data_IF_117525960916
#
_entry.id   IF_117525960916
#
_cell.length_a   1.000
_cell.length_b   1.000
_cell.length_c   1.000
_cell.angle_alpha   90.00
_cell.angle_beta   90.00
_cell.angle_gamma   90.00
#
_symmetry.space_group_name_H-M   'P 1'
#
loop_
_entity.id
_entity.type
_entity.pdbx_description
1 polymer ?
#
# COMPACT_ATOMS: atom_id res chain seq x y z
N UNK A 1 -56.91 76.78 -38.38
CA UNK A 1 -56.26 75.46 -39.48
C UNK A 1 -55.14 75.44 -38.50
N UNK A 2 -54.75 74.67 -37.31
CA UNK A 2 -53.69 73.86 -36.94
C UNK A 2 -52.33 73.57 -37.69
N UNK A 3 -51.35 73.97 -38.22
CA UNK A 3 -50.23 73.47 -38.46
C UNK A 3 -49.19 72.54 -37.59
N UNK A 4 -49.78 71.64 -37.23
CA UNK A 4 -48.99 70.56 -36.77
C UNK A 4 -47.81 70.52 -37.41
N UNK A 5 -47.21 70.62 -38.61
CA UNK A 5 -46.20 70.44 -39.36
C UNK A 5 -45.35 71.26 -39.38
N UNK A 6 -45.67 72.95 -38.33
CA UNK A 6 -44.43 73.09 -38.17
C UNK A 6 -44.07 73.45 -36.76
N UNK A 7 -44.35 72.58 -35.90
CA UNK A 7 -43.75 72.21 -34.72
C UNK A 7 -42.86 71.27 -34.38
N UNK A 8 -42.93 70.29 -35.84
CA UNK A 8 -42.18 69.21 -35.67
C UNK A 8 -40.97 70.10 -36.64
N UNK A 9 -40.30 71.38 -36.89
CA UNK A 9 -39.01 70.97 -37.08
C UNK A 9 -37.96 69.77 -37.24
N UNK A 10 -36.95 69.81 -38.26
CA UNK A 10 -36.15 68.36 -38.55
C UNK A 10 -35.35 68.09 -37.45
N UNK A 11 -35.01 69.25 -36.14
CA UNK A 11 -33.98 69.05 -35.16
C UNK A 11 -34.92 68.03 -34.26
N UNK A 12 -35.91 67.67 -34.41
CA UNK A 12 -36.95 67.42 -33.18
C UNK A 12 -36.82 65.86 -33.82
N UNK A 13 -37.09 65.72 -34.51
CA UNK A 13 -37.33 64.38 -35.79
C UNK A 13 -35.93 63.66 -35.47
N UNK A 14 -34.32 64.52 -35.56
CA UNK A 14 -33.10 63.60 -35.23
C UNK A 14 -33.10 63.83 -33.83
N UNK A 15 -33.70 64.57 -32.85
CA UNK A 15 -32.89 64.02 -31.59
C UNK A 15 -34.04 63.09 -31.41
N UNK A 16 -35.36 62.33 -31.46
CA UNK A 16 -36.40 61.28 -31.03
C UNK A 16 -35.78 60.17 -31.73
N UNK A 17 -34.66 60.30 -33.20
CA UNK A 17 -33.81 59.14 -33.82
C UNK A 17 -32.82 58.71 -32.73
N UNK A 18 -31.78 59.70 -32.39
CA UNK A 18 -31.16 59.86 -31.82
C UNK A 18 -30.86 59.31 -30.63
N UNK A 19 -32.61 59.50 -29.83
CA UNK A 19 -33.00 58.81 -28.86
C UNK A 19 -33.26 57.01 -28.51
N UNK A 20 -33.90 56.94 -29.64
CA UNK A 20 -34.62 55.69 -29.67
C UNK A 20 -33.09 54.59 -30.34
N UNK A 21 -32.52 55.29 -31.57
CA UNK A 21 -30.89 54.36 -31.47
C UNK A 21 -30.03 54.00 -30.08
N UNK A 22 -29.93 55.55 -29.36
CA UNK A 22 -29.12 55.24 -28.10
C UNK A 22 -30.14 54.14 -27.41
N UNK A 23 -31.64 53.85 -26.64
CA UNK A 23 -32.10 53.00 -26.65
C UNK A 23 -31.79 51.93 -27.18
N UNK A 24 -31.86 51.45 -28.50
CA UNK A 24 -32.12 50.29 -29.05
C UNK A 24 -30.66 49.57 -28.83
N UNK A 25 -29.21 50.27 -28.92
CA UNK A 25 -28.20 50.19 -28.68
C UNK A 25 -27.84 49.76 -27.44
N UNK A 26 -28.44 50.30 -26.17
CA UNK A 26 -28.26 50.01 -24.33
C UNK A 26 -29.14 48.52 -24.44
N UNK A 27 -30.41 48.65 -24.95
CA UNK A 27 -31.08 46.87 -25.08
C UNK A 27 -30.18 46.11 -25.36
N UNK A 28 -29.25 46.20 -26.60
CA UNK A 28 -28.74 45.26 -27.13
C UNK A 28 -27.23 45.13 -26.42
N UNK A 29 -26.42 46.15 -26.14
CA UNK A 29 -25.93 45.94 -25.00
C UNK A 29 -25.62 45.32 -23.39
N UNK A 30 -27.22 45.14 -23.16
CA UNK A 30 -27.48 44.80 -22.26
C UNK A 30 -27.19 43.18 -22.42
N UNK A 31 -28.35 42.67 -23.41
CA UNK A 31 -28.44 41.64 -23.89
C UNK A 31 -27.25 40.28 -24.11
N UNK A 32 -26.25 41.50 -24.38
CA UNK A 32 -25.13 40.32 -25.15
C UNK A 32 -23.83 40.56 -23.59
N UNK A 33 -24.26 41.37 -22.71
CA UNK A 33 -23.50 41.38 -21.56
C UNK A 33 -24.05 40.53 -20.56
N UNK A 34 -25.63 40.13 -20.57
CA UNK A 34 -26.00 39.12 -19.90
C UNK A 34 -25.58 37.57 -20.29
N UNK A 35 -25.47 37.70 -21.60
CA UNK A 35 -25.47 36.30 -21.83
C UNK A 35 -24.27 35.94 -22.08
N UNK A 36 -22.71 36.82 -21.94
CA UNK A 36 -21.50 36.42 -22.06
C UNK A 36 -21.50 36.16 -20.52
N UNK A 37 -21.83 37.06 -19.33
CA UNK A 37 -22.10 36.61 -18.22
C UNK A 37 -22.74 34.89 -17.84
N UNK A 38 -23.84 35.19 -17.84
CA UNK A 38 -24.32 33.64 -18.15
C UNK A 38 -23.08 33.04 -18.77
N UNK A 39 -22.91 33.05 -19.70
CA UNK A 39 -21.80 31.67 -20.72
C UNK A 39 -20.36 31.89 -19.54
N UNK A 40 -20.31 32.85 -19.38
CA UNK A 40 -18.71 33.11 -18.05
C UNK A 40 -18.90 31.88 -16.55
N UNK A 41 -20.09 32.46 -16.59
CA UNK A 41 -20.17 31.55 -14.67
C UNK A 41 -20.81 30.42 -15.03
N UNK A 42 -21.71 29.86 -16.37
CA UNK A 42 -21.47 28.40 -16.65
C UNK A 42 -19.97 27.78 -17.27
N UNK A 43 -19.27 28.57 -17.46
CA UNK A 43 -17.79 28.08 -18.26
C UNK A 43 -16.94 27.82 -16.67
N UNK A 44 -17.19 28.61 -15.77
CA UNK A 44 -16.79 28.68 -14.24
C UNK A 44 -17.13 27.52 -13.36
N UNK A 45 -18.45 27.29 -13.62
CA UNK A 45 -19.15 26.17 -12.80
C UNK A 45 -18.72 24.66 -13.38
N UNK A 46 -18.54 24.70 -14.73
CA UNK A 46 -17.62 23.50 -15.37
C UNK A 46 -16.25 23.00 -15.40
N UNK A 47 -15.48 24.29 -15.49
CA UNK A 47 -14.43 24.29 -14.79
C UNK A 47 -13.68 23.97 -13.50
N UNK A 48 -15.00 24.63 -12.25
CA UNK A 48 -15.05 23.72 -11.07
C UNK A 48 -15.22 22.29 -11.12
N UNK A 49 -16.49 21.83 -11.34
CA UNK A 49 -16.42 20.40 -11.18
C UNK A 49 -15.50 19.42 -11.52
N UNK A 50 -14.67 19.65 -13.11
CA UNK A 50 -13.45 19.23 -13.43
C UNK A 50 -12.35 19.18 -12.77
N UNK A 51 -12.45 20.43 -12.32
CA UNK A 51 -10.87 20.16 -11.08
C UNK A 51 -11.77 19.24 -9.96
N UNK A 52 -12.37 19.28 -9.32
CA UNK A 52 -13.10 18.94 -8.00
C UNK A 52 -12.97 17.22 -8.38
N UNK A 53 -13.25 16.91 -9.57
CA UNK A 53 -13.74 15.65 -9.80
C UNK A 53 -11.92 14.99 -10.18
N UNK A 54 -10.95 16.05 -10.57
CA UNK A 54 -9.82 15.99 -10.82
C UNK A 54 -9.00 15.62 -9.42
N UNK A 55 -9.00 16.63 -8.78
CA UNK A 55 -8.68 16.51 -7.66
C UNK A 55 -8.88 15.59 -6.53
N UNK A 56 -10.32 15.09 -6.19
CA UNK A 56 -10.57 13.75 -6.24
C UNK A 56 -9.54 12.06 -6.58
N UNK A 57 -10.08 12.58 -8.07
CA UNK A 57 -9.18 11.19 -8.38
C UNK A 57 -7.77 11.34 -7.93
N UNK A 58 -7.10 12.01 -7.64
CA UNK A 58 -5.38 12.48 -7.74
C UNK A 58 -5.63 12.06 -5.74
N UNK A 59 -6.46 12.74 -5.00
CA UNK A 59 -6.00 11.89 -3.63
C UNK A 59 -6.35 10.45 -3.66
N UNK A 60 -7.29 10.04 -3.89
CA UNK A 60 -7.56 8.76 -4.23
C UNK A 60 -6.29 8.43 -4.70
N UNK A 61 -5.83 8.33 -5.99
CA UNK A 61 -4.84 7.79 -6.41
C UNK A 61 -3.67 7.97 -5.51
N UNK A 62 -3.08 8.91 -5.19
CA UNK A 62 -2.16 9.31 -3.98
C UNK A 62 -2.25 8.01 -2.97
N UNK A 63 -3.02 8.00 -2.10
CA UNK A 63 -3.03 7.23 -0.91
C UNK A 63 -2.90 5.86 -1.23
N UNK A 64 -3.19 5.51 -2.84
CA UNK A 64 -3.57 3.98 -3.38
C UNK A 64 -1.71 3.82 -3.49
N UNK A 65 -1.50 4.86 -3.99
CA UNK A 65 0.19 4.85 -4.35
C UNK A 65 1.33 4.39 -3.30
N UNK A 66 0.95 5.45 -2.15
CA UNK A 66 1.69 5.60 -0.90
C UNK A 66 1.26 3.93 -0.32
N UNK A 67 0.33 3.18 -0.49
CA UNK A 67 -0.15 1.89 0.48
C UNK A 67 0.35 1.00 -0.67
N UNK A 68 0.69 1.23 -2.32
CA UNK A 68 1.61 0.57 -2.71
C UNK A 68 2.60 0.01 -2.16
N UNK A 69 3.68 1.54 -1.92
CA UNK A 69 4.92 1.51 -1.74
C UNK A 69 5.23 0.95 -0.50
N UNK A 70 4.80 1.43 0.55
CA UNK A 70 5.12 0.59 2.10
C UNK A 70 4.84 -0.48 1.66
N UNK A 71 3.51 -1.44 1.09
CA UNK A 71 3.11 -2.60 1.31
C UNK A 71 4.43 -3.24 0.29
N UNK A 72 5.13 -3.21 -0.60
CA UNK A 72 6.02 -3.80 -1.17
C UNK A 72 7.32 -3.16 -0.55
N UNK A 73 7.82 -2.46 -0.24
CA UNK A 73 8.63 -2.44 0.86
C UNK A 73 8.52 -3.12 1.92
N UNK A 74 7.64 -3.59 2.27
CA UNK A 74 7.42 -4.56 3.71
C UNK A 74 7.32 -5.58 3.24
N UNK A 75 7.33 -6.35 1.68
CA UNK A 75 7.14 -7.73 1.74
C UNK A 75 8.90 -7.64 1.45
N UNK A 76 9.78 -6.84 0.80
CA UNK A 76 11.24 -7.07 0.73
C UNK A 76 12.17 -6.83 1.81
N UNK A 77 11.29 -5.87 2.84
CA UNK A 77 12.45 -5.96 4.49
C UNK A 77 11.33 -7.66 5.03
N UNK A 78 10.85 -7.78 5.01
CA UNK A 78 10.03 -9.36 5.17
C UNK A 78 11.13 -10.45 5.14
N UNK A 79 11.12 -10.44 3.19
CA UNK A 79 12.41 -11.53 3.12
C UNK A 79 13.85 -11.36 3.49
N UNK A 80 14.23 -10.22 3.70
CA UNK A 80 15.34 -9.76 4.17
C UNK A 80 15.63 -10.35 5.83
N UNK A 81 14.26 -9.82 6.41
CA UNK A 81 14.68 -10.18 7.71
C UNK A 81 14.89 -11.83 8.31
N UNK A 82 13.27 -12.52 7.15
CA UNK A 82 13.12 -14.29 7.42
C UNK A 82 14.57 -14.78 6.81
N UNK A 83 15.57 -14.24 5.96
CA UNK A 83 16.37 -14.93 5.55
C UNK A 83 18.12 -14.57 6.70
N UNK A 84 17.65 -13.32 7.24
CA UNK A 84 18.90 -13.61 8.45
C UNK A 84 18.47 -14.14 10.00
N UNK A 85 17.00 -13.92 10.03
CA UNK A 85 16.65 -14.86 10.82
C UNK A 85 16.85 -16.46 11.24
N UNK A 86 16.70 -17.46 9.57
CA UNK A 86 17.24 -18.22 9.37
C UNK A 86 18.60 -18.55 8.78
N UNK A 87 19.12 -17.51 9.06
CA UNK A 87 20.94 -17.91 8.91
C UNK A 87 21.46 -18.52 10.02
N UNK A 88 22.02 -20.13 9.89
CA UNK A 88 22.35 -21.06 10.80
C UNK A 88 23.31 -20.26 11.37
N UNK A 89 24.78 -19.52 10.55
CA UNK A 89 25.55 -18.80 11.56
C UNK A 89 25.26 -18.03 12.78
N UNK A 90 25.12 -18.10 13.74
CA UNK A 90 25.73 -17.81 15.16
C UNK A 90 26.50 -16.52 15.63
N UNK A 91 26.07 -15.49 15.81
CA UNK A 91 27.34 -14.58 16.03
C UNK A 91 27.09 -14.12 17.81
N UNK A 92 28.72 -14.49 18.71
CA UNK A 92 28.58 -14.04 19.66
C UNK A 92 27.65 -14.65 20.53
N UNK A 93 27.05 -14.15 21.49
CA UNK A 93 26.19 -14.61 22.89
C UNK A 93 24.74 -14.72 22.35
N UNK A 94 24.37 -14.79 20.78
CA UNK A 94 23.15 -15.11 20.58
C UNK A 94 22.52 -16.25 21.00
N UNK A 95 21.34 -16.28 20.99
CA UNK A 95 20.45 -17.45 21.64
C UNK A 95 20.52 -17.12 23.37
N UNK A 96 21.53 -16.42 23.90
CA UNK A 96 21.75 -16.49 25.39
C UNK A 96 20.70 -16.07 26.16
N UNK A 97 19.55 -15.52 25.74
CA UNK A 97 18.74 -14.42 26.12
C UNK A 97 17.42 -15.68 26.55
N UNK A 98 17.46 -16.79 25.80
CA UNK A 98 16.83 -17.84 26.68
C UNK A 98 16.46 -18.51 27.90
N UNK A 99 15.22 -18.12 28.21
CA UNK A 99 15.72 -18.97 29.86
C UNK A 99 16.06 -20.59 29.77
N UNK A 100 17.09 -20.42 30.45
CA UNK A 100 17.40 -21.87 31.04
C UNK A 100 16.70 -22.96 31.84
N UNK A 101 16.20 -23.80 31.54
CA UNK A 101 15.82 -24.49 32.64
C UNK A 101 16.25 -25.08 34.23
N UNK A 102 15.99 -25.58 35.06
CA UNK A 102 16.73 -26.10 36.52
C UNK A 102 17.62 -27.31 36.01
N UNK A 103 17.00 -27.87 35.36
CA UNK A 103 17.70 -29.45 35.25
C UNK A 103 18.42 -29.70 34.06
N UNK A 104 18.37 -28.28 32.90
CA UNK A 104 19.44 -28.52 31.53
C UNK A 104 20.40 -29.39 32.05
N UNK A 105 21.09 -29.87 31.01
CA UNK A 105 22.53 -30.58 30.87
C UNK A 105 23.24 -29.20 30.20
N UNK A 106 24.41 -29.25 30.00
CA UNK A 106 25.39 -28.32 29.32
C UNK A 106 24.85 -28.58 27.75
N UNK A 107 25.38 -29.93 27.59
CA UNK A 107 25.28 -29.99 26.09
C UNK A 107 23.61 -29.75 25.87
N UNK A 108 22.56 -29.99 26.47
CA UNK A 108 20.83 -29.75 25.76
C UNK A 108 20.73 -28.03 26.44
N UNK A 109 21.58 -27.11 26.93
CA UNK A 109 21.49 -26.07 26.94
C UNK A 109 21.86 -24.99 25.76
N UNK A 110 23.19 -25.52 25.57
CA UNK A 110 24.09 -25.40 23.64
C UNK A 110 23.25 -25.52 22.95
N UNK A 111 22.27 -26.85 22.78
CA UNK A 111 21.15 -27.18 21.81
C UNK A 111 20.40 -25.99 21.58
N UNK A 112 19.46 -26.44 22.97
CA UNK A 112 18.34 -24.93 22.75
C UNK A 112 18.70 -23.75 22.31
N UNK A 113 19.63 -23.48 22.99
CA UNK A 113 20.10 -21.64 22.72
C UNK A 113 20.64 -21.52 20.99
N UNK A 114 21.30 -22.92 20.64
CA UNK A 114 21.33 -22.75 19.26
C UNK A 114 19.61 -22.54 18.27
N UNK A 115 19.07 -23.44 19.32
CA UNK A 115 17.49 -23.05 18.30
C UNK A 115 16.48 -22.03 18.46
N UNK A 116 17.36 -21.56 19.69
CA UNK A 116 16.13 -20.41 19.93
C UNK A 116 17.09 -19.07 19.34
N UNK A 117 18.37 -18.80 18.25
CA UNK A 117 18.41 -17.60 17.54
C UNK A 117 17.79 -17.72 16.18
N UNK A 118 16.67 -17.89 15.64
CA UNK A 118 15.71 -17.38 15.13
C UNK A 118 14.69 -16.57 15.80
N UNK A 119 14.86 -17.45 16.75
CA UNK A 119 13.76 -16.58 17.84
C UNK A 119 13.81 -15.26 18.12
N UNK A 120 15.15 -15.07 18.66
CA UNK A 120 15.49 -14.32 19.29
C UNK A 120 15.31 -13.41 18.29
N UNK A 121 15.97 -13.34 16.97
CA UNK A 121 16.58 -12.74 15.80
C UNK A 121 14.86 -11.67 15.50
N UNK A 122 13.63 -12.98 15.50
CA UNK A 122 12.11 -12.44 15.40
C UNK A 122 11.75 -11.57 16.14
N UNK A 123 12.04 -11.47 17.32
CA UNK A 123 11.70 -11.03 18.62
C UNK A 123 12.11 -9.52 18.57
N UNK A 124 13.50 -9.67 18.06
CA UNK A 124 14.22 -8.17 17.36
C UNK A 124 13.56 -7.02 16.50
N UNK A 125 12.66 -7.88 15.99
CA UNK A 125 11.83 -7.18 14.77
C UNK A 125 10.48 -7.11 14.52
N UNK A 126 10.44 -7.52 15.64
CA UNK A 126 8.49 -7.67 16.24
C UNK A 126 8.09 -6.22 15.94
N UNK A 127 8.06 -5.33 16.30
CA UNK A 127 7.95 -3.97 16.25
C UNK A 127 7.10 -3.95 14.40
N UNK A 128 8.84 -3.82 13.45
CA UNK A 128 8.03 -4.38 12.57
C UNK A 128 7.16 -5.11 12.09
N UNK A 129 7.14 -6.18 12.36
CA UNK A 129 6.20 -7.50 12.04
C UNK A 129 4.51 -6.75 13.06
N UNK A 130 5.13 -6.45 14.01
CA UNK A 130 3.48 -5.94 14.31
C UNK A 130 2.77 -4.87 13.52
N UNK A 131 3.60 -4.15 12.80
CA UNK A 131 3.29 -2.45 12.06
C UNK A 131 3.02 -3.13 10.60
N UNK A 132 3.64 -3.97 10.16
CA UNK A 132 3.40 -4.59 8.59
C UNK A 132 2.07 -5.34 9.08
N UNK A 133 1.87 -6.57 9.92
CA UNK A 133 0.67 -6.95 10.17
C UNK A 133 -0.54 -6.27 10.55
N UNK A 134 -0.60 -5.02 11.41
CA UNK A 134 -1.70 -4.36 11.45
C UNK A 134 -2.33 -3.73 9.91
N UNK A 135 -1.15 -3.58 8.51
CA UNK A 135 -1.30 -2.91 7.63
C UNK A 135 -2.13 -3.66 6.52
N UNK A 136 -2.99 -5.22 7.35
CA UNK A 136 -3.06 -6.05 6.68
C UNK A 136 -4.62 -5.24 5.92
N UNK A 137 -4.91 -5.05 6.86
CA UNK A 137 -6.66 -4.68 6.38
C UNK A 137 -6.86 -3.30 5.43
N UNK A 138 -5.73 -1.99 5.56
CA UNK A 138 -5.53 -1.23 4.60
C UNK A 138 -5.23 -1.68 3.23
N UNK A 139 -4.55 -2.37 3.59
CA UNK A 139 -3.99 -3.30 2.29
C UNK A 139 -5.07 -3.84 1.45
N UNK A 140 -5.65 -4.58 2.16
CA UNK A 140 -7.31 -5.44 1.57
C UNK A 140 -8.44 -4.52 1.22
N UNK A 141 -8.34 -3.20 2.08
CA UNK A 141 -9.06 -1.86 1.44
C UNK A 141 -9.20 -1.12 -0.09
N UNK A 142 -7.30 -1.67 -0.31
CA UNK A 142 -7.21 -0.88 -1.27
C UNK A 142 -7.01 -1.87 -2.68
N UNK A 143 -6.68 -3.25 -2.11
CA UNK A 143 -5.90 -4.22 -3.00
C UNK A 143 -7.10 -5.40 -3.06
N UNK A 144 -8.19 -5.60 -2.09
CA UNK A 144 -9.42 -6.87 -2.04
C UNK A 144 -8.37 -8.41 -1.29
N UNK A 145 -8.75 -8.94 -1.76
CA UNK A 145 -8.80 -10.38 -1.25
C UNK A 145 -7.03 -10.93 -1.79
N UNK A 146 -6.71 -10.50 -3.14
CA UNK A 146 -5.43 -10.92 -3.07
C UNK A 146 -4.42 -10.68 -2.15
N UNK A 147 -4.40 -9.30 -1.77
CA UNK A 147 -3.30 -8.68 -0.52
C UNK A 147 -3.52 -9.26 0.84
N UNK A 148 -5.21 -10.07 1.18
CA UNK A 148 -5.17 -10.97 2.42
C UNK A 148 -4.49 -12.14 1.59
N UNK A 149 -4.33 -12.73 0.92
CA UNK A 149 -3.89 -14.04 0.79
C UNK A 149 -2.44 -13.72 0.66
N UNK A 150 -1.56 -12.69 0.38
CA UNK A 150 -0.19 -12.17 0.82
C UNK A 150 0.32 -12.18 2.08
N UNK A 151 -0.88 -11.53 2.70
CA UNK A 151 -0.58 -11.93 4.00
C UNK A 151 -0.83 -13.09 4.76
N UNK A 152 -1.27 -13.70 4.80
CA UNK A 152 -1.26 -15.44 4.42
C UNK A 152 -0.53 -15.95 4.25
N UNK A 153 0.33 -15.95 3.32
CA UNK A 153 1.85 -16.69 3.56
C UNK A 153 3.04 -16.27 4.18
N UNK A 154 2.55 -14.80 4.16
CA UNK A 154 3.42 -14.15 5.25
C UNK A 154 3.64 -14.70 6.65
N UNK A 155 2.34 -14.97 7.16
CA UNK A 155 1.86 -15.53 8.59
C UNK A 155 2.45 -17.38 8.45
N UNK A 156 2.07 -17.50 7.89
CA UNK A 156 2.23 -19.26 7.51
C UNK A 156 3.73 -19.03 7.50
N UNK A 157 4.41 -18.43 6.85
CA UNK A 157 5.98 -18.36 7.03
C UNK A 157 6.51 -18.31 8.26
N UNK A 158 5.79 -17.00 8.96
CA UNK A 158 6.52 -16.88 10.49
C UNK A 158 5.76 -17.91 11.24
N UNK A 159 5.01 -17.86 10.98
CA UNK A 159 4.05 -19.36 12.27
C UNK A 159 4.93 -20.72 12.36
N UNK A 160 5.55 -21.11 11.14
CA UNK A 160 5.91 -22.60 10.53
C UNK A 160 7.55 -22.07 11.28
N UNK A 161 8.14 -20.85 10.94
CA UNK A 161 9.27 -20.56 11.78
C UNK A 161 9.72 -21.10 13.31
N UNK A 162 8.50 -20.36 13.87
CA UNK A 162 8.16 -19.83 15.14
C UNK A 162 7.73 -20.99 15.81
N UNK A 163 6.97 -22.17 15.25
CA UNK A 163 6.48 -23.17 15.32
C UNK A 163 7.73 -24.40 15.82
N UNK A 164 8.62 -24.48 14.82
CA UNK A 164 9.47 -25.48 13.77
C UNK A 164 10.69 -24.91 15.19
N UNK A 165 11.22 -23.84 15.60
CA UNK A 165 12.30 -23.69 16.23
C UNK A 165 11.96 -23.82 17.93
N UNK A 166 10.46 -23.86 18.49
CA UNK A 166 9.74 -24.21 19.70
C UNK A 166 9.64 -25.07 19.96
N UNK A 167 9.70 -26.44 18.79
CA UNK A 167 9.75 -28.00 19.34
C UNK A 167 11.20 -28.38 18.94
N UNK A 168 11.84 -27.63 18.37
CA UNK A 168 13.41 -28.05 18.23
C UNK A 168 13.93 -27.75 20.02
N UNK A 169 13.51 -26.31 20.17
CA UNK A 169 14.16 -26.21 21.55
C UNK A 169 13.24 -27.33 22.38
N UNK A 170 12.06 -27.63 22.29
CA UNK A 170 11.41 -28.41 23.77
C UNK A 170 11.95 -29.98 23.79
N UNK A 171 12.73 -30.42 21.99
CA UNK A 171 12.91 -31.71 22.41
C UNK A 171 14.22 -32.30 22.05
N UNK A 172 15.23 -30.79 22.44
CA UNK A 172 16.73 -30.53 22.03
C UNK A 172 17.75 -31.31 23.27
N UNK A 173 17.91 -32.49 22.81
CA UNK A 173 19.33 -33.40 23.54
C UNK A 173 18.55 -34.36 24.41
N UNK A 174 17.10 -34.32 23.98
CA UNK A 174 16.55 -35.45 24.73
C UNK A 174 16.39 -36.92 24.37
N UNK A 175 16.51 -38.14 25.35
CA UNK A 175 17.17 -39.40 24.98
C UNK A 175 15.32 -39.72 24.86
N UNK A 176 15.94 -40.48 23.41
CA UNK A 176 14.46 -41.16 22.49
C UNK A 176 13.79 -39.59 21.74
N UNK A 177 14.55 -38.98 21.40
CA UNK A 177 14.04 -37.53 20.72
C UNK A 177 13.25 -37.70 19.41
N UNK A 178 13.09 -36.73 18.79
CA UNK A 178 12.21 -36.22 17.71
C UNK A 178 13.00 -37.36 16.59
N UNK A 179 11.76 -37.97 15.39
CA UNK A 179 12.21 -38.66 14.63
C UNK A 179 13.43 -38.08 13.93
N UNK A 180 14.13 -39.02 12.80
CA UNK A 180 15.48 -38.03 12.03
C UNK A 180 14.58 -37.08 11.10
N UNK A 181 13.58 -37.77 9.92
CA UNK A 181 13.00 -37.12 8.99
C UNK A 181 12.20 -35.89 9.52
N UNK A 182 11.62 -35.99 11.06
CA UNK A 182 11.16 -34.70 11.70
C UNK A 182 11.94 -33.79 11.95
N UNK A 183 13.02 -34.08 12.40
CA UNK A 183 14.29 -33.35 13.05
C UNK A 183 14.79 -32.56 11.30
N UNK A 184 15.17 -33.25 10.54
CA UNK A 184 15.15 -32.47 9.50
C UNK A 184 14.39 -31.64 9.30
N UNK A 185 13.32 -32.02 9.03
CA UNK A 185 11.66 -31.07 8.07
C UNK A 185 12.11 -29.28 9.58
N UNK A 186 12.00 -29.88 10.57
CA UNK A 186 12.09 -28.93 11.50
C UNK A 186 13.49 -27.83 11.31
N UNK A 187 14.55 -28.69 10.79
CA UNK A 187 15.51 -28.20 10.87
C UNK A 187 15.66 -26.60 9.43
N UNK A 188 15.10 -27.46 8.31
CA UNK A 188 15.05 -26.93 7.00
C UNK A 188 14.35 -25.86 7.27
N UNK A 189 13.00 -26.41 8.03
CA UNK A 189 12.36 -24.37 8.15
C UNK A 189 13.15 -23.69 9.06
N UNK A 190 13.97 -23.82 10.21
CA UNK A 190 14.05 -22.84 10.87
C UNK A 190 15.59 -22.48 10.15
N UNK A 191 16.34 -22.97 9.12
CA UNK A 191 17.60 -22.80 8.59
C UNK A 191 17.81 -23.11 7.17
N UNK A 192 18.41 -21.91 6.82
CA UNK A 192 18.51 -22.25 5.06
C UNK A 192 19.14 -22.60 4.72
N UNK A 193 18.93 -23.79 3.73
CA UNK A 193 19.45 -24.84 3.04
C UNK A 193 20.80 -24.41 2.58
N UNK A 194 21.72 -24.94 2.82
CA UNK A 194 22.73 -24.56 1.88
C UNK A 194 22.78 -24.97 0.37
N UNK A 195 22.20 -24.59 -0.50
CA UNK A 195 22.22 -24.79 -1.77
C UNK A 195 21.21 -25.71 -2.46
N UNK A 196 21.22 -27.18 -1.91
CA UNK A 196 20.97 -28.23 -2.41
C UNK A 196 19.73 -28.90 -2.06
N UNK A 197 19.25 -28.87 -0.99
CA UNK A 197 17.98 -29.12 -0.13
C UNK A 197 16.77 -28.52 -0.57
N UNK A 198 16.10 -28.10 -1.96
CA UNK A 198 15.11 -27.42 -2.60
C UNK A 198 14.00 -28.33 -2.38
N UNK A 199 13.64 -29.11 -2.00
CA UNK A 199 12.67 -29.59 -1.96
C UNK A 199 11.35 -29.05 -1.35
N UNK A 200 10.16 -28.52 -2.58
CA UNK A 200 9.24 -27.77 -2.39
C UNK A 200 8.34 -28.09 -1.26
N UNK A 201 7.27 -26.25 -1.31
CA UNK A 201 6.86 -25.95 0.43
C UNK A 201 7.68 -25.79 1.18
N UNK A 202 8.41 -25.14 1.38
CA UNK A 202 8.78 -24.91 2.61
C UNK A 202 8.82 -22.92 2.76
N UNK A 203 9.19 -22.26 4.03
CA UNK A 203 9.26 -20.79 3.95
C UNK A 203 9.31 -20.03 3.10
N UNK A 204 10.52 -20.42 2.48
CA UNK A 204 11.16 -19.70 1.08
C UNK A 204 10.20 -19.64 0.13
N UNK A 205 8.99 -20.69 -0.29
CA UNK A 205 7.73 -20.29 -1.24
C UNK A 205 7.03 -19.38 -0.65
N UNK A 206 6.73 -19.56 0.26
CA UNK A 206 5.67 -18.84 0.99
C UNK A 206 5.84 -17.40 1.05
N UNK A 207 7.35 -17.12 1.23
CA UNK A 207 7.99 -15.58 1.06
C UNK A 207 7.79 -15.15 -0.37
N UNK A 208 8.15 -16.09 -1.30
CA UNK A 208 8.12 -15.75 -2.39
C UNK A 208 6.59 -15.62 -2.86
N UNK A 209 6.26 -16.68 -2.47
CA UNK A 209 4.50 -16.69 -4.04
C UNK A 209 4.03 -15.02 -2.66
N UNK A 210 4.41 -14.86 -1.39
CA UNK A 210 3.91 -13.09 -0.94
C UNK A 210 4.10 -12.28 -1.87
N UNK A 211 5.62 -12.07 -1.84
CA UNK A 211 6.19 -11.28 -2.80
C UNK A 211 5.62 -10.68 -3.83
N UNK A 212 5.61 -11.87 -4.88
CA UNK A 212 4.59 -12.50 -6.15
C UNK A 212 3.51 -11.82 -5.81
N UNK A 213 2.81 -11.87 -5.20
CA UNK A 213 1.32 -11.61 -5.57
C UNK A 213 1.52 -10.04 -4.82
N UNK A 214 2.20 -9.47 -4.08
CA UNK A 214 2.47 -8.19 -3.76
C UNK A 214 3.22 -7.53 -4.85
N UNK A 215 4.10 -7.42 -5.46
CA UNK A 215 4.87 -7.40 -6.76
C UNK A 215 3.14 -7.22 -8.15
N UNK A 216 2.67 -8.31 -7.84
CA UNK A 216 1.32 -8.12 -9.07
C UNK A 216 0.32 -7.24 -8.75
N UNK A 217 -0.12 -6.76 -7.39
CA UNK A 217 -0.57 -5.90 -6.72
C UNK A 217 -0.02 -4.33 -7.00
N UNK A 218 0.89 -4.32 -6.60
CA UNK A 218 1.73 -2.93 -5.96
C UNK A 218 2.42 -2.00 -7.32
N UNK A 219 3.31 -2.98 -8.19
CA UNK A 219 3.72 -2.57 -9.29
C UNK A 219 2.97 -1.80 -10.47
N UNK A 220 1.52 -2.12 -11.01
CA UNK A 220 0.75 -1.36 -11.51
C UNK A 220 0.32 -0.74 -11.26
N UNK A 221 0.62 -0.22 -9.78
CA UNK A 221 -0.15 1.28 -9.44
C UNK A 221 1.21 2.28 -9.37
N UNK A 222 2.53 1.78 -9.12
CA UNK A 222 3.85 2.44 -8.94
C UNK A 222 4.42 3.00 -10.46
N UNK A 223 4.24 2.28 -11.24
CA UNK A 223 4.83 2.35 -12.83
C UNK A 223 3.62 3.59 -13.00
N UNK A 224 2.48 3.85 -12.97
CA UNK A 224 1.50 4.35 -13.20
C UNK A 224 1.32 4.71 -15.13
N UNK A 225 1.46 3.28 -15.30
CA UNK A 225 1.29 2.93 -16.64
C UNK A 225 -0.28 3.24 -16.63
N UNK A 226 -0.66 4.55 -17.59
CA UNK A 226 -1.15 5.50 -18.49
C UNK A 226 -2.12 4.38 -19.09
N UNK A 227 -3.14 3.31 -18.46
CA UNK A 227 -3.78 3.07 -19.62
C UNK A 227 -4.82 3.70 -20.51
N UNK A 228 -3.49 4.42 -21.48
CA UNK A 228 -4.35 5.73 -22.34
C UNK A 228 -4.54 4.67 -23.10
N UNK A 229 -4.99 3.66 -23.49
CA UNK A 229 -6.38 3.49 -24.85
C UNK A 229 -7.07 4.19 -25.30
#
# INVERSE_FOLDING_TARGET
>A
MNDWNDLIGPAVVAAFVSAAVSIAMGLVNRATTLSLHRKKVNADIALAKMKFDYDRKQAVFKRRFEVAEQFLADAYRFKTMMKYARNGVAFGDEGSTRKTLQNETEDQKEIRNTYFVPLERINKNNEFISNMMSRRFTCYAHFGLKANEAYDHIDLALNRLVASASMLINWGGKDGGLKIEMLQKLEADIWEPMAEARESNGIGEDIESAIKIIENLSIPVLEWVDDVN
#
